data_IF_757380658876
#
_entry.id   IF_757380658876
#
_cell.length_a   1.000
_cell.length_b   1.000
_cell.length_c   1.000
_cell.angle_alpha   90.00
_cell.angle_beta   90.00
_cell.angle_gamma   90.00
#
_symmetry.space_group_name_H-M   'P 1'
#
loop_
_entity.id
_entity.type
_entity.pdbx_description
1 polymer ?
#
# COMPACT_ATOMS: atom_id res chain seq x y z
N UNK A 1 21.52 19.04 -28.10
CA UNK A 1 21.54 17.92 -27.83
C UNK A 1 20.98 17.26 -26.79
N UNK A 2 20.00 16.09 -26.21
CA UNK A 2 19.58 16.23 -25.21
C UNK A 2 20.64 15.93 -23.94
N UNK A 3 19.74 16.34 -22.43
CA UNK A 3 20.67 16.37 -21.94
C UNK A 3 20.90 14.73 -21.38
N UNK A 4 21.96 13.78 -21.38
CA UNK A 4 21.60 12.87 -20.68
C UNK A 4 22.36 12.55 -19.45
N UNK A 5 22.60 13.71 -18.59
CA UNK A 5 22.68 13.67 -17.18
C UNK A 5 21.05 13.75 -16.21
N UNK A 6 20.08 13.15 -16.76
CA UNK A 6 18.76 12.88 -16.12
C UNK A 6 19.21 11.82 -14.96
N UNK A 7 19.58 12.26 -14.01
CA UNK A 7 19.74 11.97 -12.04
C UNK A 7 18.47 12.51 -11.92
N UNK A 8 17.12 11.67 -12.66
CA UNK A 8 16.12 12.18 -11.64
C UNK A 8 15.30 11.18 -11.27
N UNK A 9 15.87 10.18 -10.56
CA UNK A 9 14.78 9.37 -9.55
C UNK A 9 14.22 9.54 -8.38
N UNK A 10 13.17 9.80 -8.06
CA UNK A 10 12.51 10.35 -7.17
C UNK A 10 12.32 9.73 -6.05
N UNK A 11 12.71 8.52 -5.97
CA UNK A 11 13.65 7.82 -4.50
C UNK A 11 15.34 8.22 -4.42
N UNK A 12 15.48 9.12 -3.35
CA UNK A 12 16.95 8.88 -3.10
C UNK A 12 17.78 7.69 -2.32
N UNK A 13 18.35 6.99 -2.71
CA UNK A 13 18.73 5.99 -2.40
C UNK A 13 20.43 6.65 -1.79
N UNK A 14 20.38 6.33 0.41
CA UNK A 14 21.48 6.05 0.81
C UNK A 14 22.80 5.63 0.26
N UNK A 15 23.71 6.41 0.81
CA UNK A 15 25.03 5.78 0.17
C UNK A 15 25.56 4.39 1.20
N UNK A 16 25.82 3.31 0.65
CA UNK A 16 25.82 2.45 2.10
C UNK A 16 27.09 2.12 1.86
N UNK A 17 27.82 1.74 2.86
CA UNK A 17 29.32 1.09 2.97
C UNK A 17 29.84 -0.12 1.72
N UNK A 18 28.75 -0.90 1.86
CA UNK A 18 28.42 -2.51 1.28
C UNK A 18 28.18 -2.13 0.16
N UNK A 19 27.92 -2.68 -1.53
CA UNK A 19 27.35 -2.90 -2.24
C UNK A 19 26.17 -3.89 -2.32
N UNK A 20 24.91 -3.48 -2.51
CA UNK A 20 24.02 -4.01 -1.90
C UNK A 20 22.64 -4.07 -3.37
N UNK A 21 22.57 -5.22 -3.41
CA UNK A 21 22.05 -5.63 -4.83
C UNK A 21 20.92 -6.49 -4.48
N UNK A 22 19.90 -6.23 -4.95
CA UNK A 22 18.38 -6.71 -5.04
C UNK A 22 18.38 -8.04 -5.69
N UNK A 23 17.99 -8.86 -5.11
CA UNK A 23 18.21 -10.70 -5.48
C UNK A 23 16.93 -10.27 -6.40
N UNK A 24 17.42 -10.88 -7.96
CA UNK A 24 16.06 -10.87 -8.60
C UNK A 24 14.87 -11.89 -8.11
N UNK A 25 15.08 -13.40 -7.47
CA UNK A 25 14.23 -14.21 -6.68
C UNK A 25 13.08 -13.37 -5.73
N UNK A 26 14.09 -12.43 -5.08
CA UNK A 26 12.86 -11.22 -4.22
C UNK A 26 11.79 -10.51 -4.82
N UNK A 27 12.89 -9.72 -6.22
CA UNK A 27 11.93 -8.93 -6.88
C UNK A 27 10.61 -9.98 -7.60
N UNK A 28 10.66 -11.20 -7.92
CA UNK A 28 9.27 -11.97 -8.48
C UNK A 28 8.50 -12.31 -7.71
N UNK A 29 8.64 -12.02 -5.94
CA UNK A 29 7.89 -12.87 -4.89
C UNK A 29 7.27 -11.51 -4.65
N UNK A 30 7.61 -10.17 -5.28
CA UNK A 30 6.92 -8.87 -5.18
C UNK A 30 5.56 -8.82 -5.36
N UNK A 31 4.43 -8.51 -4.90
CA UNK A 31 3.21 -8.20 -5.22
C UNK A 31 3.25 -7.06 -6.53
N UNK A 32 2.02 -7.29 -7.13
CA UNK A 32 1.97 -5.99 -8.29
C UNK A 32 0.55 -5.55 -8.33
N UNK A 33 1.04 -4.30 -8.31
CA UNK A 33 0.10 -2.81 -8.07
C UNK A 33 0.29 -2.43 -9.75
N UNK A 34 -0.94 -1.70 -10.05
CA UNK A 34 -1.57 -1.27 -11.04
C UNK A 34 -2.15 -0.13 -10.94
N UNK A 35 -2.87 0.41 -10.08
CA UNK A 35 -3.51 1.63 -9.53
C UNK A 35 -5.08 1.51 -10.11
N UNK A 36 -5.71 0.34 -10.11
CA UNK A 36 -7.04 0.25 -10.62
C UNK A 36 -8.03 0.35 -9.33
N UNK A 37 -9.15 0.45 -10.15
CA UNK A 37 -10.48 0.96 -9.08
C UNK A 37 -10.91 -0.26 -8.11
N UNK A 38 -10.11 -1.47 -8.43
CA UNK A 38 -10.45 -2.90 -7.39
C UNK A 38 -9.55 -2.82 -6.72
N UNK A 39 -7.95 -2.66 -6.90
CA UNK A 39 -6.80 -2.39 -6.08
C UNK A 39 -7.03 -1.74 -4.74
N UNK A 40 -6.54 -2.73 -3.61
CA UNK A 40 -6.52 -1.79 -1.97
C UNK A 40 -4.71 -1.82 -2.22
N UNK A 41 -4.83 -0.53 -1.89
CA UNK A 41 -3.39 0.16 -1.65
C UNK A 41 -2.43 0.30 -0.14
N UNK A 42 -3.92 -0.19 0.81
CA UNK A 42 -2.74 -1.16 2.03
C UNK A 42 -2.72 -2.02 2.42
N UNK A 43 -3.75 -3.07 1.46
CA UNK A 43 -3.36 -4.71 0.95
C UNK A 43 -1.62 -4.79 0.41
N UNK A 44 -1.83 -3.93 -0.35
CA UNK A 44 -0.41 -3.67 -1.16
C UNK A 44 0.83 -3.62 -0.40
N UNK A 45 0.75 -3.00 0.60
CA UNK A 45 1.17 -2.53 1.22
C UNK A 45 2.13 -3.42 2.48
N UNK A 46 0.97 -4.31 2.98
CA UNK A 46 1.01 -5.31 3.73
C UNK A 46 1.99 -6.09 2.91
N UNK A 47 1.21 -6.84 2.20
CA UNK A 47 1.65 -7.74 0.97
C UNK A 47 3.48 -7.78 0.92
N UNK A 48 2.81 -6.63 0.08
CA UNK A 48 5.07 -6.08 -0.29
C UNK A 48 5.60 -5.98 1.15
N UNK A 49 5.48 -5.64 2.45
CA UNK A 49 6.40 -5.69 3.57
C UNK A 49 6.26 -7.29 4.26
N UNK A 50 5.79 -8.05 3.81
CA UNK A 50 5.50 -9.38 4.66
C UNK A 50 7.08 -9.83 3.22
N UNK A 51 7.08 -10.12 1.90
CA UNK A 51 7.72 -10.04 1.42
C UNK A 51 9.53 -9.35 1.52
N UNK A 52 9.11 -8.17 2.02
CA UNK A 52 10.69 -7.53 1.86
C UNK A 52 10.82 -7.92 3.51
N UNK A 53 10.24 -8.47 4.48
CA UNK A 53 10.87 -8.95 5.44
C UNK A 53 11.63 -9.76 5.42
N UNK A 54 12.93 -9.53 5.44
CA UNK A 54 14.12 -11.05 5.20
C UNK A 54 14.95 -10.67 6.50
N UNK A 55 14.86 -12.04 6.84
CA UNK A 55 15.81 -12.50 8.37
C UNK A 55 17.18 -12.36 7.40
N UNK A 56 17.43 -12.23 6.79
CA UNK A 56 19.31 -12.67 6.17
C UNK A 56 19.82 -10.89 5.42
N UNK A 57 19.39 -9.93 6.08
CA UNK A 57 20.10 -8.62 5.67
C UNK A 57 21.39 -8.67 5.90
N UNK A 58 22.05 -8.07 4.83
CA UNK A 58 23.62 -7.72 5.07
C UNK A 58 23.79 -6.87 6.24
N UNK A 59 24.95 -6.97 6.67
CA UNK A 59 25.51 -6.43 7.68
C UNK A 59 25.52 -4.47 7.13
N UNK A 60 24.90 -3.74 7.73
CA UNK A 60 24.92 -2.22 7.50
C UNK A 60 23.50 -1.79 6.48
N UNK A 61 23.08 -2.79 6.07
CA UNK A 61 21.79 -2.70 5.15
C UNK A 61 20.07 -2.84 5.77
N UNK A 62 19.69 -1.26 6.22
CA UNK A 62 18.20 -1.13 6.76
C UNK A 62 17.23 -1.48 5.91
N UNK A 63 16.40 -2.17 6.48
CA UNK A 63 14.82 -3.08 5.66
C UNK A 63 14.39 -2.15 5.38
N UNK A 64 14.27 -0.29 5.52
CA UNK A 64 14.03 0.73 4.48
C UNK A 64 14.54 0.75 3.23
N UNK A 65 15.93 0.77 3.36
CA UNK A 65 16.63 0.65 2.54
C UNK A 65 16.35 -0.39 0.86
N UNK A 66 16.25 -2.01 1.38
CA UNK A 66 15.57 -2.92 0.89
C UNK A 66 14.32 -2.11 0.01
N UNK A 67 13.09 -1.52 0.81
CA UNK A 67 11.94 -1.17 0.38
C UNK A 67 12.04 -0.31 -0.29
N UNK A 68 12.72 0.93 -0.16
CA UNK A 68 12.53 1.74 -1.38
C UNK A 68 13.37 1.24 -2.51
N UNK A 69 14.36 0.46 -2.60
CA UNK A 69 14.61 -0.24 -3.79
C UNK A 69 14.12 -1.14 -4.50
N UNK A 70 13.22 -1.84 -3.43
CA UNK A 70 12.34 -2.80 -4.32
C UNK A 70 11.05 -2.53 -4.53
N UNK A 71 10.42 -0.98 -3.67
CA UNK A 71 9.48 -0.94 -4.21
C UNK A 71 8.83 -0.75 -5.98
N UNK A 72 9.62 0.03 -6.47
CA UNK A 72 9.80 0.77 -8.20
C UNK A 72 9.50 -0.69 -8.46
N UNK A 73 9.21 -2.21 -8.45
CA UNK A 73 8.91 -3.59 -8.90
C UNK A 73 8.12 -4.39 -8.34
N UNK A 74 7.33 -3.21 -7.76
CA UNK A 74 6.12 -3.80 -6.70
C UNK A 74 5.02 -3.14 -7.88
N UNK A 75 5.19 -1.73 -8.83
CA UNK A 75 4.77 -1.59 -9.62
C UNK A 75 4.48 -1.54 -10.99
N UNK A 76 2.97 -1.66 -11.60
CA UNK A 76 2.79 -2.00 -13.37
C UNK A 76 2.25 -0.97 -13.93
N UNK A 77 1.84 -0.70 -15.05
CA UNK A 77 1.07 0.47 -15.54
C UNK A 77 1.36 1.17 -15.19
N UNK A 78 -0.34 2.15 -14.97
CA UNK A 78 -0.08 3.79 -14.49
C UNK A 78 0.44 4.08 -12.87
N UNK A 79 0.49 2.89 -12.05
CA UNK A 79 1.37 3.30 -11.08
C UNK A 79 2.83 3.26 -11.06
N UNK A 80 3.04 2.30 -11.92
CA UNK A 80 4.80 2.70 -12.32
C UNK A 80 4.82 4.02 -12.79
N UNK A 81 4.12 4.38 -14.06
CA UNK A 81 4.40 5.94 -14.75
C UNK A 81 4.60 6.31 -13.86
N UNK A 82 3.52 6.69 -12.76
CA UNK A 82 3.54 7.76 -11.05
C UNK A 82 4.59 7.96 -10.91
N UNK A 83 5.15 6.93 -10.70
CA UNK A 83 6.71 6.85 -9.80
C UNK A 83 7.37 7.97 -10.07
N UNK A 84 7.76 7.67 -12.02
CA UNK A 84 8.78 8.50 -12.55
C UNK A 84 8.19 9.63 -13.27
N UNK A 85 6.80 10.47 -12.75
CA UNK A 85 6.47 11.84 -12.46
C UNK A 85 6.53 12.42 -11.35
N UNK A 86 6.96 11.88 -9.94
CA UNK A 86 7.61 12.08 -8.99
C UNK A 86 8.44 13.12 -9.22
N UNK A 87 8.73 14.28 -8.29
CA UNK A 87 9.77 15.30 -8.29
C UNK A 87 11.09 14.48 -7.63
N UNK A 88 12.41 14.92 -8.27
CA UNK A 88 13.45 14.23 -7.92
C UNK A 88 14.15 14.14 -6.31
N UNK A 89 14.17 13.09 -5.89
CA UNK A 89 14.89 13.11 -4.20
C UNK A 89 13.73 13.87 -3.44
N UNK A 90 12.49 13.62 -3.57
CA UNK A 90 11.24 13.94 -3.06
C UNK A 90 10.68 13.22 -1.91
N UNK A 91 11.86 11.25 -1.82
CA UNK A 91 11.29 10.73 -1.17
C UNK A 91 12.84 10.26 -0.75
N UNK A 92 13.07 10.06 0.80
CA UNK A 92 14.07 9.54 1.56
C UNK A 92 14.16 8.46 2.38
N UNK A 93 12.94 8.25 2.51
CA UNK A 93 12.21 7.29 3.65
C UNK A 93 11.37 6.14 3.37
N UNK A 94 10.87 5.28 3.61
CA UNK A 94 9.75 4.40 3.49
C UNK A 94 8.68 4.73 3.88
N UNK A 95 8.94 5.65 4.87
CA UNK A 95 7.68 6.55 5.47
C UNK A 95 6.93 7.58 4.38
N UNK A 96 7.89 8.23 3.67
CA UNK A 96 7.78 9.55 2.57
C UNK A 96 7.09 8.74 1.48
N UNK A 97 7.63 7.47 1.24
CA UNK A 97 7.12 6.76 0.04
C UNK A 97 5.78 6.37 0.06
N UNK A 98 5.63 5.57 1.16
CA UNK A 98 4.12 5.47 1.71
C UNK A 98 2.98 6.06 1.96
N UNK A 99 3.65 7.61 2.39
CA UNK A 99 2.78 8.70 2.56
C UNK A 99 2.31 9.08 1.25
N UNK A 100 3.30 9.52 -0.06
CA UNK A 100 3.12 9.53 -1.34
C UNK A 100 2.08 8.78 -2.02
N UNK A 101 2.60 7.88 -1.98
CA UNK A 101 1.53 6.85 -2.67
C UNK A 101 0.02 6.27 -2.12
N UNK A 102 0.24 6.55 -0.83
CA UNK A 102 -1.38 6.59 0.02
C UNK A 102 -2.31 7.85 -0.12
N UNK A 103 -1.36 9.18 -0.53
CA UNK A 103 -1.81 10.18 -0.87
C UNK A 103 -2.45 10.02 -2.69
N UNK A 104 -1.96 9.13 -3.28
CA UNK A 104 -2.46 9.09 -4.44
C UNK A 104 -3.46 8.07 -4.83
N UNK A 105 -2.94 6.96 -4.24
CA UNK A 105 -4.27 5.72 -4.42
C UNK A 105 -5.03 5.53 -3.48
N UNK A 106 -5.24 6.60 -2.67
CA UNK A 106 -6.22 6.35 -1.22
C UNK A 106 -6.63 7.52 -0.66
N UNK A 107 -7.49 8.53 -1.72
CA UNK A 107 -8.09 9.49 -1.77
C UNK A 107 -9.06 9.92 -0.37
N UNK A 108 -9.22 10.89 0.05
CA UNK A 108 -10.44 11.27 1.20
C UNK A 108 -11.68 10.93 0.63
N UNK A 109 -11.68 10.84 -0.49
CA UNK A 109 -13.14 10.48 -1.42
C UNK A 109 -13.47 8.79 -1.00
N UNK A 110 -12.16 8.18 -1.61
CA UNK A 110 -12.19 7.15 -0.87
C UNK A 110 -12.59 6.47 0.28
N UNK A 111 -11.67 6.90 1.23
CA UNK A 111 -11.92 7.13 2.39
C UNK A 111 -13.51 7.03 3.11
N UNK A 112 -14.19 8.33 2.84
CA UNK A 112 -15.14 8.84 2.61
C UNK A 112 -16.48 7.45 1.96
N UNK A 113 -15.94 6.97 1.40
CA UNK A 113 -17.07 6.49 0.37
C UNK A 113 -17.45 5.06 1.53
N UNK A 114 -16.22 4.65 1.65
CA UNK A 114 -15.70 3.12 2.74
C UNK A 114 -16.07 3.20 4.34
N UNK A 115 -16.14 4.57 4.68
CA UNK A 115 -17.16 4.92 5.69
C UNK A 115 -18.35 4.71 5.91
N UNK A 116 -18.99 5.43 4.49
CA UNK A 116 -20.18 5.35 4.49
C UNK A 116 -20.90 3.93 4.13
N UNK A 117 -19.77 2.98 3.27
CA UNK A 117 -20.91 1.67 3.29
C UNK A 117 -20.49 0.79 4.30
N UNK A 118 -19.03 0.99 5.89
CA UNK A 118 -19.26 0.26 6.39
C UNK A 118 -20.60 1.30 7.92
N UNK A 119 -20.90 2.59 7.76
CA UNK A 119 -22.11 2.83 8.80
C UNK A 119 -23.54 2.07 8.04
N UNK A 120 -23.67 1.98 6.64
CA UNK A 120 -24.52 1.76 5.88
C UNK A 120 -24.85 0.47 5.62
N UNK A 121 -24.35 -0.16 6.14
CA UNK A 121 -23.86 -2.21 5.87
C UNK A 121 -24.99 -2.94 6.09
N UNK A 122 -25.85 -3.88 5.64
CA UNK A 122 -26.46 -4.41 5.17
C UNK A 122 -26.28 -5.84 5.32
N UNK A 123 -27.09 -6.90 6.06
CA UNK A 123 -27.07 -8.35 5.76
C UNK A 123 -27.63 -8.46 4.54
N UNK A 124 -26.85 -9.23 3.15
CA UNK A 124 -28.32 -9.16 2.35
C UNK A 124 -28.82 -10.64 1.94
N UNK A 125 -29.02 -11.31 1.01
CA UNK A 125 -29.28 -12.82 0.59
C UNK A 125 -27.80 -13.89 1.13
N UNK A 126 -26.57 -13.25 1.64
CA UNK A 126 -25.48 -13.49 2.19
C UNK A 126 -25.52 -14.15 3.22
N UNK A 127 -25.41 -15.44 3.58
CA UNK A 127 -24.79 -15.95 5.36
C UNK A 127 -24.16 -15.12 5.84
N UNK A 128 -24.43 -15.18 7.61
CA UNK A 128 -23.62 -14.87 8.75
C UNK A 128 -22.03 -14.53 8.22
N UNK A 129 -21.50 -15.56 7.59
CA UNK A 129 -19.92 -15.85 7.58
C UNK A 129 -19.48 -15.05 6.68
N UNK A 130 -20.28 -14.87 5.44
CA UNK A 130 -19.91 -13.73 4.25
C UNK A 130 -20.52 -12.45 4.63
N UNK A 131 -21.03 -12.00 5.36
CA UNK A 131 -21.49 -10.65 5.77
C UNK A 131 -20.61 -10.54 6.97
N UNK A 132 -19.62 -11.41 8.04
CA UNK A 132 -18.97 -11.14 8.47
C UNK A 132 -17.55 -10.75 7.75
N UNK A 133 -17.18 -11.34 6.71
CA UNK A 133 -15.99 -11.10 6.25
C UNK A 133 -15.59 -10.19 5.15
N UNK A 134 -17.24 -9.38 4.50
CA UNK A 134 -17.41 -8.45 3.88
C UNK A 134 -17.34 -7.32 4.52
N UNK A 135 -17.44 -7.31 6.18
CA UNK A 135 -17.63 -6.11 6.74
C UNK A 135 -15.91 -5.93 7.34
N UNK A 136 -15.27 -7.02 7.43
CA UNK A 136 -13.99 -6.53 8.23
C UNK A 136 -12.88 -6.52 7.00
N UNK A 137 -13.40 -6.97 5.66
CA UNK A 137 -12.65 -6.50 4.83
C UNK A 137 -13.10 -4.79 4.33
N UNK A 138 -14.31 -4.19 4.48
CA UNK A 138 -14.16 -2.87 4.27
C UNK A 138 -13.78 -1.80 5.34
N UNK A 139 -13.34 -2.94 7.06
CA UNK A 139 -12.64 -2.09 8.06
C UNK A 139 -11.31 -1.91 7.48
N UNK A 140 -10.74 -3.48 7.63
CA UNK A 140 -9.37 -3.40 7.09
C UNK A 140 -8.97 -2.88 5.78
N UNK A 141 -9.66 -2.51 4.97
CA UNK A 141 -9.47 -1.56 3.88
C UNK A 141 -9.25 -0.32 4.22
N UNK A 142 -9.55 0.61 4.99
CA UNK A 142 -9.60 1.49 5.61
C UNK A 142 -9.16 1.66 6.98
N UNK A 143 -7.48 1.28 7.46
CA UNK A 143 -7.68 1.63 8.72
C UNK A 143 -7.65 2.77 9.23
N UNK A 144 -7.88 4.43 8.68
CA UNK A 144 -7.88 5.58 9.17
C UNK A 144 -9.80 6.24 9.16
N UNK A 145 -10.11 4.77 9.38
CA UNK A 145 -11.69 5.37 9.14
C UNK A 145 -11.93 6.32 10.41
N UNK A 146 -11.43 6.23 11.31
CA UNK A 146 -11.90 6.98 12.55
C UNK A 146 -13.25 6.72 13.47
N UNK A 147 -13.45 5.69 12.76
CA UNK A 147 -15.01 5.01 13.58
C UNK A 147 -14.12 4.05 15.02
N UNK A 148 -15.24 4.29 15.83
CA UNK A 148 -15.10 3.73 17.19
C UNK A 148 -15.35 2.24 16.82
N UNK A 149 -14.27 1.48 18.26
CA UNK A 149 -14.96 -0.03 17.93
C UNK A 149 -16.71 -0.31 18.12
N UNK A 150 -16.91 0.62 19.52
CA UNK A 150 -18.41 -0.24 19.27
C UNK A 150 -19.42 0.41 18.34
N UNK A 151 -18.56 1.63 17.81
CA UNK A 151 -19.78 2.00 16.96
C UNK A 151 -19.47 0.44 15.50
N UNK A 152 -18.22 0.35 15.28
CA UNK A 152 -18.47 -0.54 14.38
C UNK A 152 -19.19 -2.16 14.85
N UNK A 153 -18.82 -2.62 15.75
CA UNK A 153 -20.10 -3.36 16.59
C UNK A 153 -21.25 -3.28 16.54
N UNK A 154 -21.65 -2.02 16.57
CA UNK A 154 -23.19 -1.37 16.39
C UNK A 154 -23.47 -1.41 14.88
N UNK A 155 -22.93 -0.73 13.91
CA UNK A 155 -23.41 -1.15 12.81
C UNK A 155 -23.49 -2.66 12.42
N UNK A 156 -22.65 -3.15 12.46
CA UNK A 156 -22.33 -4.92 12.08
C UNK A 156 -23.42 -5.17 12.87
N UNK A 157 -24.21 -5.22 13.95
CA UNK A 157 -25.38 -5.82 14.45
C UNK A 157 -26.52 -5.13 14.17
N UNK A 158 -26.70 -3.68 13.86
CA UNK A 158 -28.28 -3.54 13.25
C UNK A 158 -28.36 -3.73 11.69
N UNK A 159 -26.97 -3.97 11.31
CA UNK A 159 -27.40 -4.66 9.62
C UNK A 159 -27.57 -5.85 9.23
N UNK A 160 -28.01 -6.98 10.37
CA UNK A 160 -28.05 -8.38 10.26
C UNK A 160 -29.29 -8.12 10.37
N UNK A 161 -29.75 -9.49 9.31
CA UNK A 161 -31.27 -9.54 9.03
C UNK A 161 -31.95 -10.25 10.08
N UNK A 162 -33.10 -9.97 10.35
CA UNK A 162 -34.22 -10.35 11.36
C UNK A 162 -34.13 -11.65 11.25
#
# INVERSE_FOLDING_TARGET
APDVNYNGLCIEYADVATPFELKSGLIHLLPKFSGLAGEDPHKHLKEFQVVCSTPLRPEGITEDHIKLRAFPFSLQGAAKDWLYYLEPNSVTTWNDLKKVFLERYFPASRAASIRKEICGIRQGNESLTEYWERFKQLVSSCPQHQITEQLLIQYFYEGLLP
#
